data_IF_424770219172
#
_entry.id   IF_424770219172
#
_cell.length_a   1.000
_cell.length_b   1.000
_cell.length_c   1.000
_cell.angle_alpha   90.00
_cell.angle_beta   90.00
_cell.angle_gamma   90.00
#
_symmetry.space_group_name_H-M   'P 1'
#
loop_
_entity.id
_entity.type
_entity.pdbx_description
1 polymer ?
#
# COMPACT_ATOMS: atom_id res chain seq x y z
N UNK A 1 -21.29 1.65 -7.11
CA UNK A 1 -20.95 3.44 -7.13
C UNK A 1 -19.44 2.53 -7.27
N UNK A 2 -18.37 3.20 -8.15
CA UNK A 2 -16.86 3.01 -8.45
C UNK A 2 -16.50 2.97 -6.97
N UNK A 3 -15.04 2.05 -7.15
CA UNK A 3 -14.24 2.17 -6.17
C UNK A 3 -13.28 2.63 -6.22
N UNK A 4 -12.11 3.33 -5.47
CA UNK A 4 -10.91 3.63 -5.90
C UNK A 4 -10.27 2.47 -5.76
N UNK A 5 -8.97 2.32 -6.60
CA UNK A 5 -7.91 1.49 -6.78
C UNK A 5 -7.11 2.12 -5.88
N UNK A 6 -6.28 1.72 -4.72
CA UNK A 6 -4.89 2.03 -4.60
C UNK A 6 -3.57 1.39 -4.25
N UNK A 7 -2.51 2.12 -4.81
CA UNK A 7 -1.58 1.14 -4.61
C UNK A 7 -0.04 1.49 -4.23
N UNK A 8 0.52 1.10 -3.27
CA UNK A 8 1.63 1.90 -3.30
C UNK A 8 3.30 0.87 -3.18
N UNK A 9 3.68 1.84 -3.65
CA UNK A 9 5.44 0.80 -4.05
C UNK A 9 6.69 1.84 -3.57
N UNK A 10 7.61 0.90 -3.14
CA UNK A 10 8.51 1.38 -2.10
C UNK A 10 9.78 0.25 -2.32
N UNK A 11 11.12 0.73 -2.65
CA UNK A 11 12.41 0.16 -2.26
C UNK A 11 13.03 -0.09 -1.26
N UNK A 12 13.49 -1.48 -0.59
CA UNK A 12 13.80 -1.37 0.72
C UNK A 12 15.38 -1.15 0.21
N UNK A 13 16.28 -0.22 1.09
CA UNK A 13 17.63 -0.54 1.55
C UNK A 13 18.54 -1.56 1.86
N UNK A 14 17.50 -2.16 2.67
CA UNK A 14 18.49 -3.59 3.19
C UNK A 14 17.25 -4.58 2.60
N UNK A 15 17.83 -5.70 3.17
CA UNK A 15 17.13 -6.85 3.15
C UNK A 15 16.22 -6.87 4.27
N UNK A 16 14.85 -7.76 3.86
CA UNK A 16 14.19 -8.40 5.44
C UNK A 16 14.83 -9.08 5.84
N UNK A 17 14.75 -8.43 7.50
CA UNK A 17 15.39 -9.06 8.55
C UNK A 17 16.82 -8.19 9.01
N UNK A 18 17.15 -7.17 8.35
CA UNK A 18 18.44 -6.11 9.00
C UNK A 18 18.11 -5.26 9.70
N UNK A 19 18.59 -4.20 10.45
CA UNK A 19 17.99 -3.68 11.84
C UNK A 19 18.18 -2.48 11.00
N UNK A 20 18.61 -2.15 9.93
CA UNK A 20 18.07 -0.85 8.87
C UNK A 20 17.00 -1.17 8.67
N UNK A 21 15.94 -1.91 8.04
CA UNK A 21 14.78 -1.62 7.71
C UNK A 21 13.45 -1.79 9.06
N UNK A 22 14.21 -2.32 9.76
CA UNK A 22 13.72 -3.51 10.67
C UNK A 22 12.31 -2.39 11.77
N UNK A 23 12.66 -1.23 11.92
CA UNK A 23 11.61 -0.29 12.23
C UNK A 23 10.40 0.04 11.33
N UNK A 24 10.56 -0.49 9.95
CA UNK A 24 9.55 -0.41 9.12
C UNK A 24 8.38 -1.53 9.47
N UNK A 25 9.20 -2.66 9.71
CA UNK A 25 8.59 -3.98 9.83
C UNK A 25 7.53 -3.60 11.13
N UNK A 26 8.22 -3.26 12.02
CA UNK A 26 7.29 -3.01 13.73
C UNK A 26 6.54 -2.41 13.39
N UNK A 27 6.08 -1.46 12.23
CA UNK A 27 4.73 -0.70 11.81
C UNK A 27 3.81 -1.14 10.98
N UNK A 28 4.23 -2.54 10.60
CA UNK A 28 3.19 -3.20 9.44
C UNK A 28 1.78 -3.18 10.27
N UNK A 29 1.94 -3.72 11.33
CA UNK A 29 0.62 -4.76 12.20
C UNK A 29 -0.04 -3.65 12.38
N UNK A 30 0.47 -2.24 12.65
CA UNK A 30 -0.57 -0.69 13.29
C UNK A 30 -0.73 -0.50 12.01
N UNK A 31 -0.17 -0.09 10.87
CA UNK A 31 -0.59 0.36 9.56
C UNK A 31 -1.51 -0.18 8.97
N UNK A 32 -1.67 -1.52 9.00
CA UNK A 32 -2.65 -2.29 8.13
C UNK A 32 -3.83 -2.78 9.11
N UNK A 33 -3.88 -2.90 10.83
CA UNK A 33 -5.18 -2.58 11.42
C UNK A 33 -5.56 -1.04 11.35
N UNK A 34 -5.13 0.13 10.95
CA UNK A 34 -5.94 1.24 10.92
C UNK A 34 -6.37 1.19 9.80
N UNK A 35 -6.15 0.62 8.88
CA UNK A 35 -6.27 0.56 7.37
C UNK A 35 -7.57 0.11 7.15
N UNK A 36 -7.59 -1.15 7.93
CA UNK A 36 -8.58 -2.39 7.88
C UNK A 36 -9.93 -1.63 8.36
N UNK A 37 -9.84 -0.48 9.80
CA UNK A 37 -10.89 -0.06 10.82
C UNK A 37 -11.18 1.23 9.86
N UNK A 38 -10.34 1.82 8.82
CA UNK A 38 -10.71 3.05 8.12
C UNK A 38 -11.93 3.33 7.66
N UNK A 39 -12.12 4.13 7.87
CA UNK A 39 -13.95 4.63 7.20
C UNK A 39 -13.92 4.99 5.60
N UNK A 40 -14.31 3.89 5.30
CA UNK A 40 -14.22 4.30 3.30
C UNK A 40 -13.52 2.95 3.12
N UNK A 41 -12.12 1.92 4.05
CA UNK A 41 -11.54 0.84 3.58
C UNK A 41 -12.91 0.05 3.07
N UNK A 42 -12.63 -1.03 2.00
CA UNK A 42 -13.07 -1.83 1.50
C UNK A 42 -12.65 -3.27 1.41
N UNK A 43 -11.27 -3.10 1.09
CA UNK A 43 -10.55 -4.36 1.01
C UNK A 43 -9.31 -4.12 0.79
N UNK A 44 -8.03 -5.01 0.98
CA UNK A 44 -6.47 -5.19 0.03
C UNK A 44 -6.46 -6.62 -0.20
N UNK A 45 -5.45 -6.64 -1.01
CA UNK A 45 -4.21 -7.96 -0.90
C UNK A 45 -4.08 -8.36 -0.20
N UNK A 46 -3.89 -9.56 0.46
CA UNK A 46 -3.65 -10.06 1.68
C UNK A 46 -2.30 -11.48 1.40
N UNK A 47 -1.49 -11.61 1.67
CA UNK A 47 -0.59 -12.57 1.64
C UNK A 47 -1.10 -14.19 2.14
N UNK A 48 -1.41 -14.91 1.49
CA UNK A 48 -1.47 -16.48 2.59
C UNK A 48 -0.19 -16.45 3.32
N UNK A 49 -0.66 -16.66 4.59
CA UNK A 49 0.40 -17.07 5.78
C UNK A 49 1.19 -18.45 5.62
N UNK A 50 0.57 -19.66 4.76
CA UNK A 50 1.48 -20.30 4.95
C UNK A 50 2.02 -20.92 3.50
N UNK A 51 0.95 -20.40 2.15
CA UNK A 51 1.70 -20.88 0.86
C UNK A 51 2.26 -19.59 0.05
N UNK A 52 2.34 -18.30 1.00
CA UNK A 52 3.28 -16.70 0.49
C UNK A 52 2.45 -16.34 -0.54
N UNK A 53 1.24 -16.59 -0.87
CA UNK A 53 0.40 -16.29 -2.10
C UNK A 53 -0.08 -14.99 -1.70
N UNK A 54 -0.49 -14.47 -3.00
CA UNK A 54 -1.16 -13.17 -2.69
C UNK A 54 -2.62 -13.72 -3.16
N UNK A 55 -3.76 -12.91 -2.50
CA UNK A 55 -5.14 -13.05 -2.86
C UNK A 55 -5.49 -12.40 -4.35
N UNK A 56 -4.93 -11.37 -4.51
CA UNK A 56 -5.21 -10.60 -6.28
C UNK A 56 -4.38 -10.98 -7.09
N UNK A 57 -4.15 -12.25 -7.92
CA UNK A 57 -3.43 -12.76 -8.88
C UNK A 57 -2.11 -13.15 -8.58
N UNK A 58 -1.02 -12.92 -9.74
CA UNK A 58 0.46 -13.53 -9.47
C UNK A 58 0.74 -12.32 -8.78
N UNK A 59 1.58 -12.16 -8.13
CA UNK A 59 2.60 -10.95 -7.32
C UNK A 59 3.38 -10.58 -8.36
N UNK A 60 3.68 -9.19 -9.02
CA UNK A 60 4.29 -9.00 -10.25
C UNK A 60 4.80 -7.61 -9.82
N UNK A 61 6.33 -7.13 -9.03
CA UNK A 61 6.80 -5.77 -9.24
C UNK A 61 7.24 -4.97 -10.26
N UNK A 62 6.52 -3.51 -10.19
CA UNK A 62 6.99 -2.65 -11.44
C UNK A 62 8.36 -2.62 -11.52
N UNK A 63 8.67 -2.73 -12.69
CA UNK A 63 9.99 -2.13 -13.28
C UNK A 63 11.88 -1.85 -12.75
N UNK A 64 10.51 -1.00 -11.84
CA UNK A 64 11.71 -0.04 -10.56
C UNK A 64 12.21 -0.90 -9.99
N UNK A 65 12.10 -2.17 -9.53
CA UNK A 65 12.48 -2.86 -8.90
C UNK A 65 13.91 -3.67 -9.45
N UNK A 66 15.06 -3.73 -9.17
CA UNK A 66 15.62 -5.15 -9.58
C UNK A 66 16.36 -5.99 -8.28
N UNK A 67 15.85 -6.87 -8.07
CA UNK A 67 16.53 -8.02 -6.98
C UNK A 67 17.98 -8.31 -6.93
N UNK A 68 18.85 -7.51 -7.92
CA UNK A 68 19.99 -7.61 -7.70
C UNK A 68 20.92 -6.83 -7.57
N UNK A 69 19.91 -5.44 -7.11
CA UNK A 69 20.32 -4.21 -6.60
C UNK A 69 19.60 -4.20 -5.02
N UNK A 70 18.77 -4.46 -5.28
CA UNK A 70 17.69 -3.49 -3.97
C UNK A 70 17.32 -4.83 -2.30
N UNK A 71 17.20 -4.66 -1.17
CA UNK A 71 16.99 -5.48 -0.48
C UNK A 71 15.80 -5.92 -0.79
N UNK A 72 14.73 -5.14 -1.33
CA UNK A 72 13.18 -5.76 -1.59
C UNK A 72 12.49 -4.50 -2.19
N UNK A 73 11.30 -4.89 -2.27
CA UNK A 73 9.93 -4.26 -2.40
C UNK A 73 8.81 -4.64 -1.47
N UNK A 74 7.85 -3.06 -1.29
CA UNK A 74 7.12 -3.10 -0.50
C UNK A 74 6.05 -2.93 -1.43
N UNK A 75 5.25 -3.44 -2.01
CA UNK A 75 3.86 -2.93 -2.76
C UNK A 75 2.85 -3.45 -1.92
N UNK A 76 1.58 -2.47 -2.00
CA UNK A 76 0.73 -2.87 -1.44
C UNK A 76 -0.61 -2.40 -2.35
N UNK A 77 -1.81 -2.85 -2.13
CA UNK A 77 -3.35 -2.87 -3.10
C UNK A 77 -4.28 -2.82 -2.22
N UNK A 78 -5.16 -1.97 -2.76
CA UNK A 78 -6.16 -1.50 -1.53
C UNK A 78 -7.27 -0.95 -2.69
N UNK A 79 -8.77 -1.24 -1.98
CA UNK A 79 -9.88 -0.84 -2.52
C UNK A 79 -10.58 0.51 -1.59
N UNK A 80 -10.64 1.21 -1.81
CA UNK A 80 -11.55 2.15 -1.03
C UNK A 80 -12.87 3.51 -1.58
N UNK A 81 -13.71 3.87 -0.66
CA UNK A 81 -15.03 4.11 -1.38
C UNK A 81 -14.73 5.32 -1.93
N UNK A 82 -13.64 6.04 -1.11
CA UNK A 82 -13.31 7.94 -1.75
C UNK A 82 -12.09 8.22 -1.55
N UNK A 83 -11.81 9.13 -2.17
CA UNK A 83 -10.59 9.91 -2.26
C UNK A 83 -10.02 10.63 -1.06
N UNK A 84 -11.05 10.96 -0.33
CA UNK A 84 -11.21 10.96 1.14
C UNK A 84 -10.63 10.48 2.21
N UNK A 85 -10.93 9.41 2.02
CA UNK A 85 -10.68 7.98 3.41
C UNK A 85 -9.86 7.47 2.60
N UNK A 86 -8.74 7.20 1.55
CA UNK A 86 -7.48 6.69 1.22
C UNK A 86 -6.58 7.77 1.66
N UNK A 87 -7.07 9.01 1.39
CA UNK A 87 -6.37 10.66 1.96
C UNK A 87 -5.84 10.82 3.61
N UNK A 88 -6.89 10.21 4.00
CA UNK A 88 -7.15 10.23 5.30
C UNK A 88 -6.05 9.32 6.53
N UNK A 89 -6.13 7.89 5.59
CA UNK A 89 -5.30 7.17 5.86
C UNK A 89 -3.73 7.32 5.73
N UNK A 90 -3.65 7.57 4.39
CA UNK A 90 -2.06 7.95 4.04
C UNK A 90 -1.58 8.60 5.16
N UNK A 91 -2.05 10.06 5.12
CA UNK A 91 -1.42 11.10 5.86
C UNK A 91 -1.38 11.17 7.55
N UNK A 92 -2.45 10.92 7.73
CA UNK A 92 -2.45 11.00 9.84
C UNK A 92 -1.77 9.29 9.88
N UNK A 93 -2.36 9.63 11.76
CA UNK A 93 -1.96 8.38 12.38
C UNK A 93 -0.63 7.72 11.82
N UNK A 94 -0.75 6.66 12.07
CA UNK A 94 0.47 5.37 12.21
C UNK A 94 0.99 5.22 10.61
N UNK A 95 0.47 5.64 9.62
CA UNK A 95 0.91 5.66 7.90
C UNK A 95 1.88 7.15 7.98
N UNK A 96 0.68 8.04 8.39
CA UNK A 96 1.60 9.30 8.55
C UNK A 96 2.79 9.70 9.10
N UNK A 97 2.98 8.86 10.27
CA UNK A 97 4.07 9.16 11.43
C UNK A 97 5.22 8.09 10.17
N UNK A 98 5.16 6.95 9.69
CA UNK A 98 5.74 5.89 8.93
C UNK A 98 6.29 6.79 7.57
N UNK A 99 5.48 7.75 6.95
CA UNK A 99 6.17 8.56 6.17
C UNK A 99 6.73 9.37 6.00
N UNK A 100 6.93 9.99 7.32
CA UNK A 100 7.80 10.90 7.77
C UNK A 100 9.37 10.12 8.34
N UNK A 101 9.41 9.25 8.32
CA UNK A 101 11.02 8.19 8.47
C UNK A 101 10.90 7.18 7.34
N UNK A 102 9.91 7.59 5.68
CA UNK A 102 10.34 6.58 4.89
C UNK A 102 12.13 6.15 4.50
N UNK A 103 12.70 7.48 4.81
CA UNK A 103 13.73 7.63 4.04
C UNK A 103 15.19 7.16 4.52
N UNK A 104 14.42 6.66 6.00
CA UNK A 104 15.94 5.59 6.77
C UNK A 104 15.26 4.13 6.14
N UNK A 105 14.24 3.76 6.18
CA UNK A 105 14.11 2.48 5.44
C UNK A 105 14.20 2.05 3.73
N UNK A 106 13.66 3.44 2.79
CA UNK A 106 13.65 3.27 1.62
C UNK A 106 14.20 4.20 0.66
N UNK A 107 14.83 3.35 -0.25
CA UNK A 107 15.51 4.08 -0.75
C UNK A 107 14.85 5.41 -1.44
N UNK A 108 15.55 6.65 -1.76
CA UNK A 108 14.54 7.59 -2.39
C UNK A 108 13.95 7.98 -3.95
N UNK A 109 12.75 8.13 -3.85
CA UNK A 109 12.26 7.26 -5.33
C UNK A 109 12.78 8.05 -5.97
N UNK A 110 12.80 7.35 -7.20
CA UNK A 110 13.10 8.03 -8.79
C UNK A 110 11.60 7.69 -9.32
N UNK A 111 10.52 7.24 -8.73
CA UNK A 111 9.23 6.49 -9.31
C UNK A 111 8.21 6.96 -8.57
N UNK A 112 7.01 6.83 -9.10
CA UNK A 112 5.85 7.39 -8.13
C UNK A 112 5.89 6.20 -6.51
N UNK A 113 5.59 7.21 -5.89
CA UNK A 113 5.74 6.11 -4.53
C UNK A 113 4.15 5.70 -4.26
N UNK A 114 3.06 6.16 -5.64
CA UNK A 114 1.61 5.44 -5.46
C UNK A 114 1.04 5.74 -6.75
N UNK A 115 -0.16 4.67 -6.65
CA UNK A 115 -1.02 5.05 -7.90
C UNK A 115 -2.18 4.82 -7.69
N UNK A 116 -3.28 5.50 -7.90
CA UNK A 116 -4.50 5.58 -7.80
C UNK A 116 -5.57 5.23 -8.96
N UNK A 117 -6.54 4.88 -9.28
CA UNK A 117 -7.05 5.02 -10.12
C UNK A 117 -8.89 4.13 -10.06
N UNK A 118 -9.61 5.22 -10.69
CA UNK A 118 -11.23 4.27 -10.39
C UNK A 118 -11.74 2.73 -11.17
N UNK A 119 -12.28 2.39 -10.30
CA UNK A 119 -12.26 0.53 -10.81
C UNK A 119 -14.46 0.62 -10.61
N UNK A 120 -15.01 -0.45 -11.55
CA UNK A 120 -16.17 -1.00 -10.90
C UNK A 120 -16.38 -1.44 -9.06
N UNK A 121 -17.48 -1.79 -8.90
CA UNK A 121 -17.33 -2.06 -7.36
C UNK A 121 -17.15 -3.67 -7.33
N UNK A 122 -18.07 -3.98 -8.38
CA UNK A 122 -17.68 -5.61 -8.70
C UNK A 122 -15.94 -5.90 -9.06
N UNK A 123 -15.00 -4.89 -10.10
CA UNK A 123 -13.78 -5.40 -10.33
C UNK A 123 -12.86 -5.05 -8.63
N UNK A 124 -11.90 -6.27 -9.24
CA UNK A 124 -10.79 -6.50 -7.91
C UNK A 124 -9.74 -6.42 -8.50
N UNK A 125 -8.94 -5.46 -8.39
CA UNK A 125 -7.67 -5.34 -9.51
C UNK A 125 -6.85 -6.41 -9.12
N UNK A 126 -5.45 -6.95 -9.69
CA UNK A 126 -4.58 -7.54 -9.62
C UNK A 126 -3.12 -6.77 -9.39
N UNK A 127 -2.62 -7.57 -9.15
CA UNK A 127 -0.76 -6.89 -9.30
C UNK A 127 -0.10 -6.75 -10.58
N UNK A 128 -0.80 -7.45 -11.24
CA UNK A 128 -0.63 -7.10 -12.97
C UNK A 128 -0.71 -5.47 -13.39
N UNK A 129 -2.27 -5.26 -12.93
CA UNK A 129 -2.86 -4.19 -13.16
C UNK A 129 -2.26 -3.73 -12.44
N UNK A 130 -1.71 -3.17 -11.00
CA UNK A 130 -1.31 -2.22 -9.82
C UNK A 130 0.20 -1.41 -10.77
N UNK A 131 0.71 -2.93 -11.09
CA UNK A 131 1.58 -2.58 -11.83
C UNK A 131 1.89 -1.61 -13.07
N UNK A 132 1.16 -1.65 -14.10
CA UNK A 132 0.94 -1.27 -15.45
C UNK A 132 0.39 -0.05 -15.04
N UNK A 133 -0.62 0.34 -13.55
CA UNK A 133 -0.85 2.11 -13.03
C UNK A 133 0.08 2.46 -13.03
N UNK A 134 1.16 1.83 -12.07
CA UNK A 134 2.09 2.76 -11.33
C UNK A 134 3.25 3.02 -12.72
N UNK A 135 3.39 2.29 -14.01
CA UNK A 135 4.57 2.65 -14.73
C UNK A 135 4.03 3.35 -15.72
N UNK A 136 2.39 3.26 -15.91
CA UNK A 136 1.70 4.28 -16.62
C UNK A 136 2.12 5.83 -16.13
N UNK A 137 1.98 5.66 -14.85
CA UNK A 137 1.54 7.38 -14.00
C UNK A 137 3.36 7.75 -14.13
N UNK A 138 4.18 6.70 -13.82
CA UNK A 138 5.28 7.49 -14.32
C UNK A 138 6.13 7.77 -15.47
N UNK A 139 5.27 7.19 -16.26
CA UNK A 139 5.92 7.62 -18.20
C UNK A 139 5.40 8.26 -18.49
N UNK A 140 3.39 8.73 -18.02
CA UNK A 140 2.93 9.45 -18.85
C UNK A 140 1.91 10.47 -18.05
N UNK A 141 2.37 10.66 -16.77
CA UNK A 141 1.91 11.53 -15.66
C UNK A 141 0.73 11.18 -15.65
N UNK A 142 -0.55 11.98 -14.53
CA UNK A 142 -1.58 12.14 -14.37
C UNK A 142 -2.59 12.10 -15.27
N UNK A 143 -3.08 10.74 -15.07
CA UNK A 143 -4.86 10.88 -16.20
C UNK A 143 -5.60 10.13 -15.48
N UNK A 144 -6.68 9.76 -16.05
CA UNK A 144 -7.94 8.99 -15.77
C UNK A 144 -7.62 7.36 -15.76
N UNK A 145 -6.55 6.73 -16.16
CA UNK A 145 -6.15 5.77 -16.23
C UNK A 145 -5.30 5.06 -14.90
N UNK A 146 -4.14 6.35 -14.50
CA UNK A 146 -3.43 6.21 -13.07
C UNK A 146 -3.14 8.16 -12.54
N UNK A 147 -3.05 8.02 -11.57
CA UNK A 147 -2.99 9.55 -10.79
C UNK A 147 -2.63 9.24 -9.71
N UNK A 148 -1.87 10.42 -9.06
CA UNK A 148 -1.42 10.64 -7.78
C UNK A 148 -2.64 11.46 -7.09
N UNK A 149 -2.68 11.19 -5.73
CA UNK A 149 -3.44 12.16 -5.05
C UNK A 149 -2.91 14.07 -4.64
N UNK A 150 -1.86 14.15 -5.66
CA UNK A 150 -1.55 15.42 -5.85
C UNK A 150 -2.09 16.11 -7.14
N UNK A 151 -2.13 15.17 -7.66
CA UNK A 151 -3.28 15.96 -9.60
C UNK A 151 -4.50 14.55 -9.23
N UNK A 152 -5.62 14.54 -8.60
CA UNK A 152 -6.35 13.58 -8.31
C UNK A 152 -7.63 13.87 -9.69
N UNK A 153 -8.11 12.58 -10.12
CA UNK A 153 -9.21 12.35 -11.19
C UNK A 153 -10.15 11.69 -10.77
N UNK A 154 -11.33 12.00 -10.90
CA UNK A 154 -13.12 11.78 -10.62
C UNK A 154 -13.20 10.54 -11.89
N UNK A 155 -14.30 9.73 -11.34
CA UNK A 155 -14.56 8.27 -11.99
C UNK A 155 -15.14 8.50 -13.72
N UNK A 156 -14.86 10.12 -14.16
CA UNK A 156 -15.12 10.56 -15.61
C UNK A 156 -13.67 11.10 -15.92
N UNK A 157 -12.89 10.59 -15.13
CA UNK A 157 -11.04 11.18 -15.99
C UNK A 157 -11.41 12.99 -15.51
N UNK A 158 -12.08 13.78 -14.85
CA UNK A 158 -12.19 14.82 -14.48
C UNK A 158 -11.37 15.46 -13.51
N UNK A 159 -10.20 16.65 -13.43
CA UNK A 159 -9.57 17.08 -12.51
C UNK A 159 -10.79 17.03 -10.58
N UNK A 160 -9.93 16.58 -10.13
CA UNK A 160 -10.36 16.56 -8.83
C UNK A 160 -9.99 17.29 -7.66
N UNK A 161 -10.40 17.93 -7.03
CA UNK A 161 -9.83 18.48 -5.86
C UNK A 161 -10.18 17.56 -4.38
N UNK A 162 -9.40 16.88 -3.55
CA UNK A 162 -9.80 16.67 -2.59
C UNK A 162 -10.26 17.22 -1.52
N UNK A 163 -11.22 16.94 -1.18
CA UNK A 163 -11.91 17.64 0.52
C UNK A 163 -11.53 17.28 1.66
N UNK A 164 -10.26 18.45 2.04
CA UNK A 164 -9.65 18.17 2.60
C UNK A 164 -10.15 18.17 4.36
N UNK A 165 -11.38 18.76 4.49
CA UNK A 165 -12.15 19.00 5.75
C UNK A 165 -13.04 17.85 6.04
N UNK A 166 -13.34 16.88 4.97
CA UNK A 166 -13.95 15.32 4.72
C UNK A 166 -13.24 14.63 5.22
N UNK A 167 -11.71 14.61 4.44
CA UNK A 167 -10.68 13.67 5.25
C UNK A 167 -10.62 13.93 6.64
N UNK A 168 -10.09 15.28 6.97
CA UNK A 168 -10.21 15.16 8.63
C UNK A 168 -11.43 15.05 9.50
N UNK A 169 -12.74 14.56 9.14
CA UNK A 169 -13.74 14.81 9.98
C UNK A 169 -13.47 13.20 9.92
N UNK A 170 -12.89 12.52 8.54
CA UNK A 170 -13.10 10.96 8.58
C UNK A 170 -11.63 10.74 10.04
N UNK A 171 -10.80 11.23 9.86
CA UNK A 171 -9.46 10.64 11.03
C UNK A 171 -10.30 11.36 12.31
N UNK A 172 -11.04 12.28 12.59
CA UNK A 172 -11.51 12.58 13.81
C UNK A 172 -12.62 11.40 14.08
N UNK A 173 -13.17 10.81 13.60
CA UNK A 173 -14.15 9.81 13.89
C UNK A 173 -13.75 8.27 14.30
N UNK A 174 -12.06 8.50 13.68
CA UNK A 174 -11.71 7.03 13.33
C UNK A 174 -11.37 6.62 15.40
N UNK A 175 -11.77 5.31 15.40
CA UNK A 175 -12.09 4.66 16.41
C UNK A 175 -10.69 3.68 16.94
N UNK A 176 -9.29 3.87 17.01
CA UNK A 176 -8.81 2.89 17.56
C UNK A 176 -8.67 1.84 18.33
N UNK A 177 -9.53 1.55 19.04
CA UNK A 177 -10.08 0.70 20.15
C UNK A 177 -10.82 -0.36 18.92
N UNK A 178 -11.34 -0.53 17.75
CA UNK A 178 -12.07 -1.31 16.68
C UNK A 178 -10.63 -2.09 16.17
N UNK A 179 -9.45 -1.95 16.22
CA UNK A 179 -7.96 -2.91 15.74
C UNK A 179 -7.70 -3.89 16.65
N UNK A 180 -8.00 -4.90 15.97
CA UNK A 180 -7.62 -6.21 16.67
C UNK A 180 -5.73 -6.62 16.20
N UNK A 181 -5.01 -5.07 16.87
CA UNK A 181 -3.38 -5.54 16.71
C UNK A 181 -2.95 -6.89 16.74
N UNK A 182 -3.36 -7.48 17.71
CA UNK A 182 -3.14 -8.60 18.22
C UNK A 182 -3.04 -9.62 17.03
N UNK A 183 -4.22 -9.60 16.31
CA UNK A 183 -3.95 -10.69 15.28
C UNK A 183 -3.25 -10.17 14.31
N UNK A 184 -2.99 -8.90 14.07
CA UNK A 184 -1.98 -8.67 12.71
C UNK A 184 -0.54 -8.76 13.11
N UNK A 185 -0.36 -8.31 14.23
CA UNK A 185 1.10 -9.27 15.22
C UNK A 185 0.96 -10.26 14.56
N UNK A 186 0.47 -11.51 14.67
CA UNK A 186 0.08 -12.55 14.61
C UNK A 186 0.04 -13.40 13.10
N UNK A 187 -0.22 -12.58 12.60
CA UNK A 187 -0.20 -12.75 10.77
C UNK A 187 0.91 -12.53 10.49
N UNK A 188 1.30 -11.12 10.73
CA UNK A 188 3.07 -10.87 10.37
C UNK A 188 3.76 -11.53 10.41
N UNK A 189 4.10 -11.95 12.13
CA UNK A 189 5.08 -12.75 12.52
C UNK A 189 4.93 -13.70 11.69
N UNK A 190 3.52 -15.12 11.22
CA UNK A 190 3.68 -16.29 10.77
C UNK A 190 4.11 -16.22 9.40
N UNK A 191 4.02 -15.11 8.49
CA UNK A 191 4.26 -14.52 7.34
C UNK A 191 6.17 -14.60 7.12
N UNK A 192 6.72 -13.30 8.05
CA UNK A 192 7.39 -13.48 8.40
C UNK A 192 8.80 -14.42 8.43
N UNK A 193 7.99 -15.73 9.24
CA UNK A 193 8.53 -16.96 9.67
C UNK A 193 8.81 -17.85 8.36
N UNK A 194 7.71 -17.52 8.16
CA UNK A 194 7.73 -18.82 6.32
C UNK A 194 8.51 -17.72 5.56
N UNK A 195 8.75 -16.77 5.09
CA UNK A 195 10.04 -16.09 4.12
C UNK A 195 11.06 -15.98 5.13
N UNK A 196 11.41 -16.00 6.00
CA UNK A 196 12.78 -16.39 6.44
C UNK A 196 13.41 -18.10 6.37
N UNK A 197 12.37 -18.79 6.27
CA UNK A 197 12.40 -20.16 6.48
C UNK A 197 12.61 -20.37 4.53
N UNK A 198 11.67 -20.03 3.52
CA UNK A 198 11.95 -19.45 2.49
C UNK A 198 13.74 -19.60 1.74
N UNK A 199 14.38 -18.49 2.72
CA UNK A 199 15.45 -17.64 2.26
C UNK A 199 16.56 -18.80 3.23
N UNK A 200 16.35 -19.76 3.11
CA UNK A 200 17.76 -20.36 3.72
C UNK A 200 17.88 -21.35 2.61
N UNK A 201 19.40 -20.97 2.19
CA UNK A 201 19.77 -22.21 1.34
C UNK A 201 19.38 -23.59 1.29
N UNK A 202 18.98 -24.35 0.17
CA UNK A 202 18.58 -25.93 0.84
C UNK A 202 20.41 -26.09 0.76
N UNK A 203 20.29 -27.06 2.35
CA UNK A 203 21.80 -27.36 2.24
C UNK A 203 22.15 -29.01 1.56
#
# INVERSE_FOLDING_TARGET
MPLLAFSTFAILRAPYGDAQVQGFFDRLPAAFGAADAAEGFVDRSSRDPVTLKHSWGDYVPARFFDPARHGGVVFTLSRWRTLEAVYAYAYAGVHGEALRHRLEWFEKPEWPSYAAWWVADDHRPDWVEAKQRLEYLHDHGPSEVAFDLRAPRGPDGAPLTIDRQAARAIVERADPSRHDQAARTRELETIARAMQAGQKPAG
#
